data_IF_967256143635
#
_entry.id   IF_967256143635
#
_cell.length_a   1.000
_cell.length_b   1.000
_cell.length_c   1.000
_cell.angle_alpha   90.00
_cell.angle_beta   90.00
_cell.angle_gamma   90.00
#
_symmetry.space_group_name_H-M   'P 1'
#
loop_
_entity.id
_entity.type
_entity.pdbx_description
1 polymer ?
#
# COMPACT_ATOMS: atom_id res chain seq x y z
N UNK A 1 -1.09 -3.96 -24.76
CA UNK A 1 -0.71 -4.55 -24.12
C UNK A 1 0.65 -4.05 -23.39
N UNK A 2 2.24 -4.69 -23.90
CA UNK A 2 3.34 -4.60 -23.34
C UNK A 2 3.60 -2.79 -22.94
N UNK A 3 3.14 -1.90 -23.26
CA UNK A 3 2.98 -0.54 -22.75
C UNK A 3 2.48 -0.61 -21.54
N UNK A 4 1.69 -0.89 -20.99
CA UNK A 4 0.78 -1.12 -19.28
C UNK A 4 1.86 -2.48 -18.96
N UNK A 5 2.67 -3.30 -19.40
CA UNK A 5 3.29 -3.86 -18.31
C UNK A 5 4.42 -3.09 -17.45
N UNK A 6 4.89 -2.35 -18.98
CA UNK A 6 6.24 -1.64 -18.70
C UNK A 6 6.22 -0.69 -17.56
N UNK A 7 4.77 0.13 -17.82
CA UNK A 7 4.31 1.28 -16.71
C UNK A 7 4.46 0.97 -15.73
N UNK A 8 3.65 -0.62 -15.46
CA UNK A 8 3.07 -1.01 -14.06
C UNK A 8 4.55 -1.59 -13.44
N UNK A 9 5.80 -1.97 -14.18
CA UNK A 9 7.11 -2.50 -13.99
C UNK A 9 7.58 -1.24 -13.06
N UNK A 10 7.55 -0.13 -13.92
CA UNK A 10 8.45 1.02 -13.78
C UNK A 10 7.76 1.94 -12.34
N UNK A 11 6.32 1.54 -12.36
CA UNK A 11 5.49 2.34 -10.85
C UNK A 11 6.05 1.14 -10.02
N UNK A 12 5.97 0.24 -9.75
CA UNK A 12 6.86 -1.02 -9.06
C UNK A 12 8.09 -0.58 -8.83
N UNK A 13 9.18 -0.54 -9.50
CA UNK A 13 9.97 0.00 -9.19
C UNK A 13 10.12 0.99 -8.28
N UNK A 14 9.29 2.16 -8.77
CA UNK A 14 9.30 3.24 -8.16
C UNK A 14 8.89 3.26 -6.50
N UNK A 15 7.96 2.24 -6.37
CA UNK A 15 7.75 2.29 -5.35
C UNK A 15 8.69 1.40 -4.14
N UNK A 16 9.31 0.38 -4.39
CA UNK A 16 10.48 0.17 -3.77
C UNK A 16 11.63 1.08 -3.71
N UNK A 17 11.87 1.87 -4.37
CA UNK A 17 12.88 2.67 -4.81
C UNK A 17 12.04 3.61 -3.33
N UNK A 18 11.19 4.33 -3.41
CA UNK A 18 10.88 4.81 -1.77
C UNK A 18 10.57 3.88 -0.67
N UNK A 19 10.46 2.68 -1.00
CA UNK A 19 10.25 1.89 0.35
C UNK A 19 11.76 1.93 1.00
N UNK A 20 12.59 1.84 -0.01
CA UNK A 20 14.29 0.92 0.89
C UNK A 20 14.73 2.70 1.09
N UNK A 21 13.89 4.22 0.55
CA UNK A 21 14.76 5.61 1.07
C UNK A 21 13.71 5.92 2.37
N UNK A 22 12.58 5.44 3.01
CA UNK A 22 12.02 5.67 4.11
C UNK A 22 12.81 5.64 5.24
N UNK A 23 12.68 6.46 6.13
CA UNK A 23 13.30 6.34 7.26
C UNK A 23 12.58 5.16 8.53
N UNK A 24 13.62 4.45 9.32
CA UNK A 24 12.53 3.12 10.04
C UNK A 24 12.08 3.95 11.18
N UNK A 25 10.47 3.61 11.05
CA UNK A 25 9.79 4.14 11.85
C UNK A 25 10.25 3.53 13.12
N UNK A 26 10.13 4.75 14.24
CA UNK A 26 10.27 4.85 15.85
C UNK A 26 8.96 4.82 16.51
N UNK A 27 9.38 4.19 18.02
CA UNK A 27 8.16 4.30 18.68
C UNK A 27 7.39 5.36 19.15
N UNK A 28 8.07 7.05 18.76
CA UNK A 28 7.28 8.13 18.46
C UNK A 28 6.18 7.95 17.35
N UNK A 29 6.45 7.34 16.16
CA UNK A 29 5.41 7.19 15.20
C UNK A 29 4.82 6.46 15.22
N UNK A 30 4.61 5.28 15.59
CA UNK A 30 4.15 4.17 16.56
C UNK A 30 2.90 4.62 17.27
N UNK A 31 3.31 5.80 18.52
CA UNK A 31 2.49 6.75 19.69
C UNK A 31 1.60 7.45 18.64
N UNK A 32 1.66 8.66 17.29
CA UNK A 32 1.30 9.17 17.14
C UNK A 32 0.17 8.87 16.19
N UNK A 33 0.54 7.62 15.24
CA UNK A 33 -0.69 6.83 14.63
C UNK A 33 -1.55 6.18 15.46
N UNK A 34 -1.34 5.65 16.24
CA UNK A 34 -2.43 5.27 17.66
C UNK A 34 -2.98 6.49 17.98
N UNK A 35 -2.74 7.71 17.85
CA UNK A 35 -3.55 8.51 18.48
C UNK A 35 -4.29 9.18 17.27
N UNK A 36 -4.10 9.55 16.00
CA UNK A 36 -4.70 9.87 14.96
C UNK A 36 -5.75 9.09 15.02
N UNK A 37 -5.68 7.51 14.84
CA UNK A 37 -6.58 6.51 14.65
C UNK A 37 -7.72 6.23 16.03
N UNK A 38 -7.28 7.35 17.09
CA UNK A 38 -8.49 7.57 18.29
C UNK A 38 -9.25 8.52 17.82
N UNK A 39 -8.95 9.67 17.33
CA UNK A 39 -9.88 11.03 17.04
C UNK A 39 -10.30 10.25 15.53
N UNK A 40 -10.15 9.91 14.89
CA UNK A 40 -10.69 9.25 13.98
C UNK A 40 -11.97 8.63 14.27
N UNK A 41 -11.87 7.96 15.06
CA UNK A 41 -12.76 6.51 15.90
C UNK A 41 -13.63 7.70 16.32
N UNK A 42 -13.50 8.42 17.23
CA UNK A 42 -14.41 9.58 18.10
C UNK A 42 -15.17 10.36 17.06
N UNK A 43 -14.43 10.72 16.42
CA UNK A 43 -14.97 11.61 15.02
C UNK A 43 -16.24 10.86 14.47
N UNK A 44 -15.69 9.87 13.83
CA UNK A 44 -16.87 8.38 13.29
C UNK A 44 -17.86 7.86 14.18
N UNK A 45 -17.81 7.80 15.90
CA UNK A 45 -18.96 7.56 16.59
C UNK A 45 -19.74 9.02 16.90
N UNK A 46 -19.08 10.40 17.02
CA UNK A 46 -19.91 11.76 16.74
C UNK A 46 -20.97 11.87 15.96
N UNK A 47 -20.21 11.74 14.62
CA UNK A 47 -21.15 11.57 13.61
C UNK A 47 -22.09 10.78 12.79
N UNK A 48 -22.61 10.17 14.30
CA UNK A 48 -24.03 9.20 14.16
C UNK A 48 -25.10 9.73 14.69
N UNK A 49 -25.05 10.69 15.10
CA UNK A 49 -25.97 11.13 16.00
C UNK A 49 -27.03 12.38 15.68
N UNK A 50 -26.60 12.84 14.20
CA UNK A 50 -27.28 13.66 13.87
C UNK A 50 -28.46 13.62 12.78
N UNK A 51 -29.55 13.40 13.01
CA UNK A 51 -30.64 13.27 12.23
C UNK A 51 -32.01 14.09 12.64
N UNK A 52 -32.31 15.00 11.96
CA UNK A 52 -33.27 15.83 11.68
C UNK A 52 -34.11 16.11 12.60
N UNK A 53 -34.63 17.57 13.17
CA UNK A 53 -36.36 17.89 12.64
C UNK A 53 -36.03 19.27 12.31
N UNK A 54 -37.13 20.20 11.89
CA UNK A 54 -37.65 21.40 11.23
C UNK A 54 -36.93 22.52 11.00
N UNK A 55 -36.58 23.10 9.88
CA UNK A 55 -37.78 23.52 8.73
C UNK A 55 -38.11 25.38 9.04
N UNK A 56 -37.60 26.08 8.25
CA UNK A 56 -38.41 27.27 7.95
C UNK A 56 -38.18 27.99 8.69
N UNK A 57 -38.65 29.82 8.35
CA UNK A 57 -38.37 30.77 8.55
C UNK A 57 -37.39 31.88 9.26
N UNK A 58 -37.14 33.23 8.12
CA UNK A 58 -36.57 34.31 8.66
C UNK A 58 -37.42 35.31 9.10
N UNK A 59 -37.01 35.86 10.06
CA UNK A 59 -36.70 37.60 9.84
C UNK A 59 -35.64 38.54 9.76
N UNK A 60 -35.45 39.47 9.38
CA UNK A 60 -34.85 40.74 9.38
C UNK A 60 -35.44 41.45 10.80
N UNK A 61 -34.84 42.62 11.21
CA UNK A 61 -34.17 43.81 10.95
C UNK A 61 -33.67 44.45 12.43
N UNK A 62 -32.96 45.29 12.52
CA UNK A 62 -31.78 46.31 12.04
C UNK A 62 -31.14 46.97 12.53
N UNK A 63 -30.05 47.41 12.06
CA UNK A 63 -28.70 48.61 12.94
C UNK A 63 -27.66 47.92 13.35
N UNK A 64 -26.41 48.30 13.32
CA UNK A 64 -25.82 49.58 13.63
C UNK A 64 -24.88 49.63 12.10
N UNK A 65 -24.26 50.98 12.20
CA UNK A 65 -23.44 51.25 10.72
C UNK A 65 -21.96 51.52 10.97
N UNK A 66 -21.08 50.37 10.76
CA UNK A 66 -19.97 50.21 10.15
C UNK A 66 -19.12 50.07 9.00
N UNK A 67 -18.90 50.38 8.65
CA UNK A 67 -18.21 50.08 6.70
C UNK A 67 -16.84 50.01 6.66
N UNK A 68 -17.19 48.19 7.31
CA UNK A 68 -15.77 47.11 7.47
C UNK A 68 -15.03 47.40 6.05
N UNK A 69 -13.65 47.87 5.66
CA UNK A 69 -13.27 47.72 4.68
C UNK A 69 -12.91 46.47 4.22
N UNK A 70 -13.41 45.73 2.71
CA UNK A 70 -13.50 44.65 2.54
C UNK A 70 -12.30 44.12 1.51
N UNK A 71 -11.19 45.21 2.27
CA UNK A 71 -9.47 44.26 1.65
C UNK A 71 -9.09 44.51 3.12
N UNK A 72 -9.31 45.33 4.26
CA UNK A 72 -8.88 45.19 5.42
C UNK A 72 -6.90 45.83 5.22
N UNK A 73 -7.08 46.75 4.62
CA UNK A 73 -5.96 47.39 4.95
C UNK A 73 -5.40 48.31 5.77
N UNK A 74 -6.10 48.67 6.45
CA UNK A 74 -6.02 49.79 8.15
C UNK A 74 -5.87 48.65 8.96
N UNK A 75 -5.10 47.60 8.86
CA UNK A 75 -4.71 46.72 9.67
C UNK A 75 -3.00 46.94 9.39
N UNK A 76 -2.38 47.65 8.42
CA UNK A 76 -1.23 47.81 7.78
C UNK A 76 -0.88 48.99 8.26
N UNK A 77 -1.83 50.00 8.51
CA UNK A 77 -1.63 51.84 8.89
C UNK A 77 -1.24 51.77 10.02
N UNK A 78 -1.57 51.23 10.90
CA UNK A 78 -1.50 50.92 12.70
C UNK A 78 -0.10 50.81 13.38
N UNK A 79 1.21 50.38 12.70
CA UNK A 79 2.15 50.54 13.49
C UNK A 79 3.67 50.53 11.84
N UNK A 80 4.82 51.09 12.93
CA UNK A 80 4.93 51.61 13.19
C UNK A 80 6.25 53.01 13.37
N UNK A 81 6.01 54.16 14.42
CA UNK A 81 7.11 54.93 14.32
C UNK A 81 7.60 54.65 15.27
N UNK A 82 8.74 53.60 15.58
CA UNK A 82 10.11 53.58 16.61
C UNK A 82 10.85 52.68 16.30
N UNK A 83 12.17 53.74 16.41
CA UNK A 83 13.74 52.86 16.59
C UNK A 83 14.48 52.17 17.55
N UNK A 84 15.10 51.36 17.21
CA UNK A 84 15.47 49.78 17.74
C UNK A 84 15.31 48.94 17.91
N UNK A 85 15.90 47.74 17.67
CA UNK A 85 15.77 46.32 17.86
C UNK A 85 16.92 45.24 17.05
N UNK A 86 18.06 45.03 17.06
CA UNK A 86 18.96 44.54 16.17
C UNK A 86 19.30 43.64 17.22
N UNK A 87 18.19 42.68 17.61
CA UNK A 87 18.29 41.28 18.14
C UNK A 87 16.81 40.42 17.64
N UNK A 88 16.41 40.34 16.86
CA UNK A 88 15.23 39.71 16.42
C UNK A 88 15.63 38.84 14.85
N UNK A 89 16.35 38.11 14.60
CA UNK A 89 16.87 37.04 13.12
C UNK A 89 17.21 36.03 13.99
N UNK A 90 17.58 35.61 14.97
CA UNK A 90 18.48 34.63 15.75
C UNK A 90 17.27 33.23 16.12
N UNK A 91 16.02 33.65 16.97
CA UNK A 91 15.04 33.31 17.31
C UNK A 91 13.98 32.80 15.87
N UNK A 92 13.86 33.39 15.10
CA UNK A 92 12.70 33.77 13.95
C UNK A 92 13.27 32.18 13.28
N UNK A 93 14.66 31.97 12.95
CA UNK A 93 15.25 31.02 12.03
C UNK A 93 15.58 29.94 12.68
N UNK A 94 15.36 29.87 14.48
CA UNK A 94 14.73 28.78 15.11
C UNK A 94 13.53 28.04 15.00
N UNK A 95 12.37 29.11 14.99
CA UNK A 95 11.53 28.68 14.79
C UNK A 95 10.76 28.16 13.48
N UNK A 96 11.43 28.65 11.89
CA UNK A 96 11.73 27.92 11.22
C UNK A 96 12.42 26.75 11.29
N UNK A 97 13.26 26.35 11.28
CA UNK A 97 14.29 25.07 11.58
C UNK A 97 12.86 24.20 12.02
N UNK A 98 12.60 24.26 13.09
CA UNK A 98 11.23 23.56 14.03
C UNK A 98 10.29 23.14 13.14
N UNK A 99 9.39 24.18 12.29
CA UNK A 99 8.65 24.21 11.47
C UNK A 99 8.77 23.45 10.12
N UNK A 100 10.11 23.46 9.73
CA UNK A 100 10.19 22.19 8.72
C UNK A 100 10.59 21.07 8.81
N UNK A 101 11.02 20.72 10.54
CA UNK A 101 10.97 19.12 10.72
C UNK A 101 9.81 19.10 10.95
N UNK A 102 9.05 19.61 11.60
CA UNK A 102 7.21 18.85 11.85
C UNK A 102 6.54 18.79 10.42
N UNK A 103 6.92 19.57 9.63
CA UNK A 103 6.26 19.89 8.17
C UNK A 103 6.84 17.93 7.80
N UNK A 104 8.35 17.80 7.60
CA UNK A 104 9.16 16.48 6.81
C UNK A 104 8.75 15.60 7.84
N UNK A 105 8.43 15.37 9.08
CA UNK A 105 7.70 14.34 9.51
C UNK A 105 6.15 14.41 9.25
N UNK A 106 4.97 15.21 9.06
CA UNK A 106 3.97 14.87 7.91
C UNK A 106 4.16 14.79 6.80
N UNK A 107 4.74 14.78 6.04
CA UNK A 107 5.47 14.59 4.77
C UNK A 107 5.65 13.01 4.76
N UNK A 108 6.58 12.34 5.86
CA UNK A 108 6.98 11.17 5.85
C UNK A 108 5.71 10.06 6.60
N UNK A 109 4.89 10.25 7.21
CA UNK A 109 3.60 9.93 7.48
C UNK A 109 2.81 9.63 6.28
N UNK A 110 2.46 10.73 5.89
CA UNK A 110 1.47 10.68 4.16
C UNK A 110 2.36 9.59 3.72
N UNK A 111 3.52 10.02 3.36
CA UNK A 111 4.19 9.23 2.67
C UNK A 111 4.10 7.60 2.33
N UNK A 112 4.27 7.09 4.06
CA UNK A 112 3.87 5.83 4.42
C UNK A 112 2.58 5.28 4.78
N UNK A 113 1.45 6.18 4.64
CA UNK A 113 0.49 5.98 4.14
C UNK A 113 -0.20 5.69 2.72
N UNK A 114 0.63 6.74 2.20
CA UNK A 114 0.41 6.23 0.54
C UNK A 114 0.35 5.27 -0.14
N UNK A 115 2.16 4.65 0.36
CA UNK A 115 3.01 3.76 0.39
C UNK A 115 2.11 2.42 0.58
N UNK A 116 1.57 2.28 1.54
CA UNK A 116 0.66 0.69 2.35
C UNK A 116 -0.83 1.34 1.27
N UNK A 117 -1.23 2.30 0.76
CA UNK A 117 -2.52 2.41 -0.17
C UNK A 117 -1.88 1.84 -1.24
N UNK A 118 -0.58 2.26 -1.97
CA UNK A 118 -0.26 1.16 -3.51
C UNK A 118 -0.15 0.23 -3.49
N UNK A 119 0.32 -0.39 -1.98
CA UNK A 119 0.30 -1.70 -2.30
C UNK A 119 -1.11 -3.04 -1.78
N UNK A 120 -2.18 -2.00 -1.40
CA UNK A 120 -3.46 -2.63 -1.55
C UNK A 120 -4.10 -2.47 -2.87
N UNK A 121 -4.05 -1.53 -3.63
CA UNK A 121 -4.41 -1.89 -4.83
C UNK A 121 -3.44 -2.27 -5.10
N UNK A 122 -2.41 -2.72 -5.77
CA UNK A 122 -1.63 -3.30 -5.99
C UNK A 122 -2.01 -5.34 -6.32
N UNK A 123 -2.29 -5.32 -4.73
CA UNK A 123 -2.85 -6.78 -4.11
C UNK A 123 -4.23 -7.01 -4.55
N UNK A 124 -5.20 -6.17 -5.26
CA UNK A 124 -6.48 -6.14 -5.78
C UNK A 124 -6.49 -6.57 -7.35
N UNK A 125 -5.38 -5.77 -8.16
CA UNK A 125 -4.69 -6.52 -8.91
C UNK A 125 -4.54 -8.19 -9.54
N UNK A 126 -4.30 -8.73 -8.34
CA UNK A 126 -3.29 -10.08 -8.51
C UNK A 126 -4.42 -10.69 -9.12
N UNK A 127 -6.07 -10.51 -9.28
CA UNK A 127 -6.29 -11.30 -10.60
C UNK A 127 -5.71 -11.47 -11.82
N UNK A 128 -5.49 -10.47 -11.97
CA UNK A 128 -4.63 -10.17 -13.29
C UNK A 128 -3.25 -11.03 -13.90
N UNK A 129 -3.24 -11.69 -14.72
CA UNK A 129 -2.53 -12.52 -14.47
C UNK A 129 -0.82 -12.04 -14.55
N UNK A 130 -0.83 -11.41 -15.74
CA UNK A 130 0.24 -10.96 -16.00
C UNK A 130 0.74 -9.70 -15.08
N UNK A 131 0.38 -9.13 -13.87
CA UNK A 131 1.05 -7.88 -13.12
C UNK A 131 1.08 -9.29 -11.55
N UNK A 132 1.09 -10.46 -11.42
CA UNK A 132 1.35 -11.50 -10.56
C UNK A 132 2.56 -11.12 -9.93
N UNK A 133 3.21 -11.69 -10.92
CA UNK A 133 4.75 -11.92 -10.70
C UNK A 133 5.38 -10.78 -9.84
N UNK A 134 4.92 -9.75 -10.03
CA UNK A 134 5.27 -7.88 -10.29
C UNK A 134 4.87 -7.78 -8.54
N UNK A 135 3.54 -8.36 -8.46
CA UNK A 135 3.39 -7.56 -6.83
C UNK A 135 3.74 -8.48 -6.26
N UNK A 136 4.28 -10.08 -6.64
CA UNK A 136 4.99 -11.15 -5.81
C UNK A 136 5.65 -10.40 -5.44
N UNK A 137 6.81 -9.67 -5.89
CA UNK A 137 7.98 -9.27 -5.70
C UNK A 137 8.37 -7.84 -4.95
N UNK A 138 6.97 -7.27 -5.37
CA UNK A 138 6.54 -5.71 -4.36
C UNK A 138 6.22 -6.10 -2.97
N UNK A 139 5.45 -6.68 -2.84
CA UNK A 139 4.76 -7.13 -1.23
C UNK A 139 5.61 -7.85 -0.24
N UNK A 140 6.97 -8.80 -1.56
CA UNK A 140 7.96 -9.13 -0.40
C UNK A 140 8.72 -8.15 -0.47
N UNK A 141 9.49 -7.48 -1.14
CA UNK A 141 10.04 -6.08 -1.09
C UNK A 141 9.75 -5.42 0.52
N UNK A 142 8.03 -4.95 0.29
CA UNK A 142 7.93 -4.26 1.31
C UNK A 142 7.89 -4.92 2.45
N UNK A 143 7.38 -6.29 2.81
CA UNK A 143 8.01 -7.28 4.07
C UNK A 143 9.11 -7.58 4.20
N UNK A 144 10.06 -7.88 3.41
CA UNK A 144 11.44 -7.83 3.77
C UNK A 144 11.71 -5.86 4.27
N UNK A 145 11.38 -5.19 4.70
CA UNK A 145 11.15 -3.64 4.95
C UNK A 145 10.50 -3.41 5.84
N UNK A 146 10.28 -4.02 6.66
CA UNK A 146 8.57 -3.75 7.47
C UNK A 146 8.78 -3.03 8.73
N UNK A 147 10.44 -2.95 8.81
CA UNK A 147 10.98 -1.73 9.73
C UNK A 147 10.99 -0.75 9.66
N UNK A 148 10.60 -0.27 8.60
CA UNK A 148 10.73 1.71 7.92
C UNK A 148 8.89 2.13 7.91
N UNK A 149 7.77 1.17 8.53
CA UNK A 149 6.19 1.08 8.88
C UNK A 149 6.07 0.85 9.77
N UNK A 150 5.16 1.76 10.79
CA UNK A 150 4.99 1.79 12.14
C UNK A 150 4.04 0.26 12.07
N UNK A 151 4.02 -0.12 13.85
CA UNK A 151 3.46 -0.79 13.75
C UNK A 151 2.02 -1.36 13.33
N UNK A 152 1.11 -0.64 13.66
CA UNK A 152 -0.16 -0.87 12.69
C UNK A 152 -0.06 -0.99 11.04
N UNK A 153 1.04 -0.46 10.57
CA UNK A 153 1.14 -0.74 8.84
C UNK A 153 2.02 -1.76 8.69
N UNK A 154 2.91 -2.32 9.91
CA UNK A 154 3.41 -4.30 9.72
C UNK A 154 2.25 -4.77 9.76
N UNK A 155 1.15 -4.57 10.90
CA UNK A 155 0.05 -5.92 10.87
C UNK A 155 -0.84 -5.68 9.37
N UNK A 156 -0.69 -4.61 8.56
CA UNK A 156 -1.71 -5.16 7.59
C UNK A 156 -0.23 -5.26 6.22
N UNK A 157 0.64 -4.75 6.24
CA UNK A 157 1.92 -5.35 5.13
C UNK A 157 1.81 -6.88 5.46
N UNK A 158 1.80 -7.61 6.72
CA UNK A 158 1.80 -9.13 7.07
C UNK A 158 0.72 -10.05 6.58
N UNK A 159 -0.74 -9.28 6.68
CA UNK A 159 -1.82 -9.80 6.36
C UNK A 159 -1.99 -9.89 5.09
N UNK A 160 -1.41 -8.85 3.81
CA UNK A 160 -1.22 -8.34 2.86
C UNK A 160 -0.49 -9.34 2.34
N UNK A 161 0.93 -9.95 2.88
CA UNK A 161 1.75 -11.01 2.56
C UNK A 161 1.58 -12.14 2.87
N UNK A 162 0.95 -12.62 3.84
CA UNK A 162 0.15 -13.97 3.88
C UNK A 162 -0.87 -14.22 2.78
N UNK A 163 -1.83 -13.67 2.51
CA UNK A 163 -2.67 -13.87 1.23
C UNK A 163 -1.84 -13.97 0.02
N UNK A 164 -0.83 -13.04 -0.25
CA UNK A 164 -0.31 -12.87 -1.78
C UNK A 164 0.57 -14.19 -1.64
N UNK A 165 1.10 -14.94 -0.96
CA UNK A 165 2.33 -16.16 -0.45
C UNK A 165 1.02 -17.48 -0.91
N UNK A 166 0.14 -17.46 -0.03
CA UNK A 166 -1.33 -17.76 -0.26
C UNK A 166 -1.63 -18.47 -1.51
N UNK A 167 -1.70 -17.22 -2.50
CA UNK A 167 -2.47 -16.94 -3.88
C UNK A 167 -0.84 -17.29 -4.85
N UNK A 168 0.35 -17.38 -4.25
CA UNK A 168 1.12 -17.39 -4.83
C UNK A 168 1.43 -19.06 -5.01
N UNK A 169 1.49 -19.86 -3.37
CA UNK A 169 1.20 -20.94 -3.07
C UNK A 169 -0.04 -21.95 -4.61
N UNK A 170 -0.94 -21.54 -4.01
CA UNK A 170 -1.93 -21.76 -4.80
C UNK A 170 -1.90 -21.82 -6.66
N UNK A 171 -1.04 -20.71 -6.98
CA UNK A 171 -0.35 -20.75 -8.16
C UNK A 171 0.60 -21.63 -8.50
N UNK A 172 1.29 -21.69 -7.81
CA UNK A 172 2.42 -23.47 -7.80
C UNK A 172 1.97 -24.60 -8.03
N UNK A 173 0.70 -24.62 -6.57
CA UNK A 173 0.01 -26.10 -7.02
C UNK A 173 -0.64 -26.66 -7.95
N UNK A 174 -0.53 -25.65 -8.95
CA UNK A 174 -2.10 -25.59 -9.98
C UNK A 174 -3.30 -25.49 -9.48
N UNK A 175 -4.27 -25.42 -10.69
CA UNK A 175 -5.68 -25.28 -9.91
C UNK A 175 -6.36 -27.08 -9.76
N UNK A 176 -6.02 -27.72 -8.52
CA UNK A 176 -6.37 -29.18 -8.42
C UNK A 176 -8.06 -28.25 -8.22
N UNK A 177 -8.83 -28.70 -8.99
CA UNK A 177 -10.74 -28.26 -8.81
C UNK A 177 -10.75 -29.24 -7.20
N UNK A 178 -10.66 -30.16 -6.90
CA UNK A 178 -10.57 -30.87 -5.98
C UNK A 178 -10.02 -31.31 -4.46
N UNK A 179 -8.88 -30.46 -4.88
CA UNK A 179 -8.13 -30.35 -3.58
C UNK A 179 -7.09 -31.68 -2.93
N UNK A 180 -6.91 -32.10 -4.13
CA UNK A 180 -5.78 -33.49 -4.06
C UNK A 180 -4.46 -32.96 -4.46
N UNK A 181 -3.79 -33.46 -3.93
CA UNK A 181 -2.35 -32.85 -4.62
C UNK A 181 -2.80 -34.04 -6.60
N UNK A 182 -2.77 -33.02 -7.28
CA UNK A 182 -2.71 -33.53 -8.88
C UNK A 182 -1.61 -33.40 -9.07
N UNK A 183 -0.88 -34.76 -8.98
CA UNK A 183 0.75 -35.03 -9.13
C UNK A 183 1.13 -35.18 -10.80
N UNK A 184 2.12 -34.44 -10.97
CA UNK A 184 2.43 -34.03 -11.84
C UNK A 184 2.79 -34.76 -13.07
N UNK A 185 1.94 -34.23 -14.52
CA UNK A 185 2.27 -35.37 -15.39
C UNK A 185 3.61 -36.49 -15.33
N UNK A 186 4.64 -35.41 -15.15
CA UNK A 186 6.16 -35.83 -15.29
C UNK A 186 6.23 -36.60 -14.05
N UNK A 187 5.43 -36.22 -12.92
CA UNK A 187 5.83 -37.14 -11.13
C UNK A 187 4.87 -38.94 -11.74
N UNK A 188 3.99 -38.64 -12.19
CA UNK A 188 3.04 -40.07 -12.67
C UNK A 188 4.12 -40.98 -14.06
N UNK A 189 4.40 -39.66 -14.88
CA UNK A 189 4.82 -40.56 -15.53
C UNK A 189 6.02 -41.36 -14.97
N UNK A 190 6.92 -40.49 -13.94
CA UNK A 190 8.14 -41.32 -13.10
C UNK A 190 7.47 -42.66 -12.36
N UNK A 191 6.25 -42.22 -11.78
CA UNK A 191 5.43 -43.63 -11.17
C UNK A 191 5.40 -44.72 -11.82
N UNK A 192 5.02 -44.74 -13.18
CA UNK A 192 4.94 -45.83 -14.13
C UNK A 192 6.31 -46.28 -14.30
N UNK A 193 7.03 -45.79 -14.87
CA UNK A 193 8.23 -46.14 -15.33
C UNK A 193 9.74 -46.58 -14.41
N UNK A 194 8.72 -46.12 -12.94
CA UNK A 194 9.70 -46.99 -11.97
C UNK A 194 8.79 -48.38 -11.24
N UNK A 195 7.72 -48.41 -11.54
CA UNK A 195 6.99 -49.61 -11.38
C UNK A 195 7.14 -50.39 -12.79
N UNK A 196 7.81 -50.21 -14.07
CA UNK A 196 7.15 -50.53 -14.81
C UNK A 196 8.88 -51.30 -15.36
N UNK A 197 8.91 -52.64 -15.38
CA UNK A 197 9.92 -54.03 -15.23
C UNK A 197 10.48 -53.91 -16.61
N UNK A 198 12.40 -52.92 -16.55
CA UNK A 198 13.03 -52.61 -17.71
C UNK A 198 13.29 -54.27 -18.07
N UNK A 199 12.79 -55.16 -19.56
CA UNK A 199 13.19 -56.08 -20.07
C UNK A 199 14.89 -56.02 -20.32
N UNK A 200 15.05 -57.46 -19.74
CA UNK A 200 17.28 -57.52 -20.32
C UNK A 200 17.05 -57.14 -21.62
N UNK A 201 16.43 -57.19 -22.58
CA UNK A 201 16.73 -56.58 -24.08
C UNK A 201 16.87 -54.93 -23.99
N UNK A 202 16.57 -54.12 -23.09
CA UNK A 202 16.50 -53.11 -23.21
C UNK A 202 14.79 -52.27 -23.33
N UNK A 203 13.66 -52.90 -23.70
CA UNK A 203 12.23 -52.36 -24.08
C UNK A 203 11.13 -52.20 -22.73
N UNK A 204 11.19 -50.98 -22.97
CA UNK A 204 9.82 -50.50 -22.05
C UNK A 204 8.86 -50.76 -22.52
N UNK A 205 7.93 -50.82 -21.96
CA UNK A 205 6.08 -51.02 -22.38
C UNK A 205 6.06 -52.65 -22.62
N UNK A 206 6.12 -53.79 -21.36
CA UNK A 206 6.25 -55.50 -21.36
C UNK A 206 4.67 -55.53 -21.73
N UNK A 207 3.81 -54.70 -21.59
CA UNK A 207 2.10 -54.94 -22.16
C UNK A 207 1.79 -54.50 -23.17
N UNK A 208 1.23 -55.57 -24.20
CA UNK A 208 1.69 -55.54 -25.90
C UNK A 208 0.48 -54.11 -26.48
N UNK A 209 -0.62 -53.71 -25.49
CA UNK A 209 -1.67 -52.66 -26.22
C UNK A 209 -1.64 -50.98 -26.12
N UNK A 210 0.01 -50.91 -26.94
CA UNK A 210 0.12 -49.22 -27.11
C UNK A 210 1.26 -49.84 -28.21
N UNK A 211 -0.16 -49.16 -29.43
CA UNK A 211 0.58 -48.73 -30.94
C UNK A 211 1.07 -46.83 -30.64
N UNK A 212 2.68 -47.64 -31.26
CA UNK A 212 2.88 -46.34 -31.55
C UNK A 212 2.72 -45.28 -32.51
N UNK A 213 1.86 -44.47 -31.88
CA UNK A 213 1.79 -43.80 -33.16
C UNK A 213 3.09 -42.70 -33.65
N UNK A 214 3.69 -43.07 -35.00
CA UNK A 214 4.96 -42.14 -35.40
C UNK A 214 4.45 -41.13 -35.83
N UNK A 215 4.80 -40.01 -35.22
CA UNK A 215 4.56 -38.60 -35.39
C UNK A 215 5.68 -38.17 -36.35
N UNK A 216 5.53 -39.09 -37.49
CA UNK A 216 6.39 -38.06 -38.63
C UNK A 216 5.76 -38.37 -39.86
N UNK A 217 4.94 -37.25 -39.96
CA UNK A 217 4.39 -36.49 -41.03
C UNK A 217 4.31 -34.95 -41.33
#
# INVERSE_FOLDING_TARGET
>A
MLLVLSKFSKTAGRIKEAIANLPVATEHDDRDEAAALKDESELREKGGQIKRDASFVSPAEENEEEESDPFGLDAFMSSSVKKGGKTKKEKDAATMVKEEVEENKRFIKSQREALITCLEIAAWRYKTPWCQTVIDILVKHAFDNVSRFTSRQRDAIEKLWASIREQLSRRKQGKSVTGKLDVNGFEWLQQKYASEKISIRHSVGGSGDRRAQQWLG
#
